data_IF_101896598874
#
_entry.id   IF_101896598874
#
_cell.length_a   1.000
_cell.length_b   1.000
_cell.length_c   1.000
_cell.angle_alpha   90.00
_cell.angle_beta   90.00
_cell.angle_gamma   90.00
#
_symmetry.space_group_name_H-M   'P 1'
#
loop_
_entity.id
_entity.type
_entity.pdbx_description
1 polymer ?
#
# COMPACT_ATOMS: atom_id res chain seq x y z
N UNK A 1 23.73 3.12 -10.66
CA UNK A 1 24.23 1.71 -11.36
C UNK A 1 23.14 1.25 -9.46
N UNK A 2 22.87 -0.17 -10.20
CA UNK A 2 22.35 -0.78 -8.91
C UNK A 2 23.56 -1.25 -8.41
N UNK A 3 23.78 -0.90 -6.83
CA UNK A 3 24.31 -1.51 -5.74
C UNK A 3 24.19 -3.46 -5.14
N UNK A 4 25.04 -4.10 -5.63
CA UNK A 4 24.84 -6.01 -5.48
C UNK A 4 25.14 -5.47 -3.73
N UNK A 5 24.06 -6.43 -3.09
CA UNK A 5 23.94 -6.73 -2.37
C UNK A 5 23.95 -7.96 -1.23
N UNK A 6 24.67 -8.61 -0.53
CA UNK A 6 24.56 -9.71 0.00
C UNK A 6 23.54 -9.89 0.89
N UNK A 7 22.63 -10.72 1.50
CA UNK A 7 22.05 -10.60 2.61
C UNK A 7 22.15 -12.65 3.10
N UNK A 8 21.58 -12.68 4.23
CA UNK A 8 21.36 -13.78 4.92
C UNK A 8 20.09 -14.03 4.80
N UNK A 9 19.51 -15.18 4.62
CA UNK A 9 18.29 -15.21 5.06
C UNK A 9 17.84 -16.05 5.73
N UNK A 10 17.06 -16.72 6.69
CA UNK A 10 16.59 -17.69 6.91
C UNK A 10 16.12 -19.15 6.35
N UNK A 11 15.97 -20.19 6.92
CA UNK A 11 15.72 -21.19 5.77
C UNK A 11 14.03 -21.13 5.86
N UNK A 12 13.50 -20.57 6.85
CA UNK A 12 11.81 -20.02 5.95
C UNK A 12 12.15 -19.13 4.90
N UNK A 13 12.83 -17.96 4.69
CA UNK A 13 12.63 -17.60 3.21
C UNK A 13 13.30 -18.41 1.94
N UNK A 14 14.10 -18.49 2.61
CA UNK A 14 15.20 -19.57 1.49
C UNK A 14 14.12 -20.72 1.18
N UNK A 15 13.11 -21.87 1.95
CA UNK A 15 12.24 -22.51 1.16
C UNK A 15 11.17 -22.18 0.82
N UNK A 16 10.44 -20.96 1.14
CA UNK A 16 9.76 -19.95 0.11
C UNK A 16 10.27 -19.42 -0.80
N UNK A 17 11.01 -18.69 -1.24
CA UNK A 17 11.59 -18.25 -2.05
C UNK A 17 12.04 -19.75 -3.27
N UNK A 18 12.72 -20.33 -3.10
CA UNK A 18 12.96 -21.70 -3.82
C UNK A 18 11.63 -22.10 -4.39
N UNK A 19 10.48 -22.34 -3.40
CA UNK A 19 9.43 -23.59 -4.00
C UNK A 19 8.67 -21.84 -4.99
N UNK A 20 8.77 -20.95 -4.87
CA UNK A 20 8.23 -19.54 -6.03
C UNK A 20 9.04 -19.77 -7.45
N UNK A 21 9.89 -20.04 -6.89
CA UNK A 21 11.29 -20.14 -8.23
C UNK A 21 10.57 -21.34 -8.41
N UNK A 22 10.74 -22.78 -8.19
CA UNK A 22 10.25 -24.05 -9.07
C UNK A 22 8.96 -23.83 -9.63
N UNK A 23 8.18 -22.96 -9.66
CA UNK A 23 6.62 -22.36 -10.28
C UNK A 23 6.77 -22.37 -11.51
N UNK A 24 8.26 -21.25 -11.35
CA UNK A 24 8.59 -20.81 -13.00
C UNK A 24 7.94 -19.29 -12.71
N UNK A 25 7.22 -19.08 -11.81
CA UNK A 25 7.06 -17.80 -11.42
C UNK A 25 8.10 -16.14 -11.31
N UNK A 26 9.27 -16.47 -11.07
CA UNK A 26 10.44 -15.87 -11.02
C UNK A 26 11.45 -16.60 -11.54
N UNK A 27 12.31 -16.31 -12.05
CA UNK A 27 13.77 -16.85 -12.20
C UNK A 27 14.77 -16.68 -11.83
N UNK A 28 14.88 -15.48 -10.54
CA UNK A 28 15.68 -15.97 -9.75
C UNK A 28 15.48 -14.84 -8.12
N UNK A 29 16.04 -15.78 -7.53
CA UNK A 29 16.10 -14.87 -6.04
C UNK A 29 16.07 -13.35 -5.82
N UNK A 30 17.22 -12.67 -6.58
CA UNK A 30 16.75 -11.57 -6.92
C UNK A 30 15.65 -10.65 -7.05
N UNK A 31 14.82 -11.17 -8.10
CA UNK A 31 13.55 -11.08 -8.94
C UNK A 31 12.62 -11.08 -7.52
N UNK A 32 12.71 -12.06 -6.79
CA UNK A 32 11.16 -12.41 -5.54
C UNK A 32 11.58 -11.19 -4.69
N UNK A 33 13.01 -10.77 -4.10
CA UNK A 33 13.54 -9.74 -3.34
C UNK A 33 12.87 -8.76 -3.83
N UNK A 34 13.19 -8.19 -4.76
CA UNK A 34 12.65 -6.69 -6.06
C UNK A 34 11.02 -6.38 -5.90
N UNK A 35 10.62 -7.60 -5.86
CA UNK A 35 9.27 -7.77 -5.99
C UNK A 35 8.66 -7.59 -4.37
N UNK A 36 8.73 -8.03 -3.63
CA UNK A 36 8.75 -8.05 -1.93
C UNK A 36 9.06 -6.95 -1.96
N UNK A 37 10.06 -6.03 -2.11
CA UNK A 37 10.49 -4.67 -1.73
C UNK A 37 9.53 -3.55 -2.24
N UNK A 38 9.07 -3.80 -3.35
CA UNK A 38 7.85 -2.94 -4.32
C UNK A 38 6.71 -2.87 -3.38
N UNK A 39 6.32 -4.40 -3.03
CA UNK A 39 5.25 -4.49 -2.26
C UNK A 39 5.04 -4.23 -1.09
N UNK A 40 6.92 -3.45 -0.23
CA UNK A 40 6.32 -3.78 1.05
C UNK A 40 6.41 -1.46 0.62
N UNK A 41 7.23 -1.36 -0.14
CA UNK A 41 7.02 0.49 -0.81
C UNK A 41 5.45 0.83 -1.12
N UNK A 42 4.93 0.08 -1.46
CA UNK A 42 3.20 0.15 -1.66
C UNK A 42 2.58 0.36 -0.74
N UNK A 43 2.92 -0.70 0.58
CA UNK A 43 2.14 -0.10 1.92
C UNK A 43 2.26 0.58 2.62
N UNK A 44 3.72 0.79 2.26
CA UNK A 44 4.40 2.03 3.28
C UNK A 44 3.37 3.25 2.84
N UNK A 45 3.89 3.54 1.49
CA UNK A 45 2.89 4.61 0.56
C UNK A 45 1.71 4.73 1.24
N UNK A 46 0.75 3.85 1.07
CA UNK A 46 -0.54 4.05 1.63
C UNK A 46 -0.32 4.03 3.34
N UNK A 47 -0.04 3.74 3.96
CA UNK A 47 0.42 3.60 5.31
C UNK A 47 0.09 5.48 5.59
N UNK A 48 1.59 6.37 4.61
CA UNK A 48 1.64 7.54 4.98
C UNK A 48 -0.28 8.74 4.53
N UNK A 49 0.16 7.86 3.28
CA UNK A 49 -1.22 8.82 2.36
C UNK A 49 -2.19 8.59 3.65
N UNK A 50 -2.90 7.58 4.70
CA UNK A 50 -3.96 7.23 5.04
C UNK A 50 -3.84 8.20 6.30
N UNK A 51 -2.40 8.35 6.52
CA UNK A 51 -1.86 9.39 8.20
C UNK A 51 -2.39 10.65 8.10
N UNK A 52 -1.97 10.72 6.58
CA UNK A 52 -2.27 12.18 6.16
C UNK A 52 -3.66 12.67 6.01
N UNK A 53 -4.10 11.85 5.31
CA UNK A 53 -5.88 12.19 5.30
C UNK A 53 -6.60 12.04 6.69
N UNK A 54 -5.97 11.42 7.77
CA UNK A 54 -6.98 11.54 8.83
C UNK A 54 -6.23 12.77 10.06
N UNK A 55 -5.20 13.29 8.92
CA UNK A 55 -4.49 14.56 9.86
C UNK A 55 -5.77 15.34 9.69
N UNK A 56 -5.50 15.42 8.14
CA UNK A 56 -6.44 16.88 7.27
C UNK A 56 -7.81 16.58 8.02
N UNK A 57 -8.62 15.33 8.27
CA UNK A 57 -10.06 15.02 8.80
C UNK A 57 -9.75 15.75 10.35
N UNK A 58 -9.02 15.14 11.27
CA UNK A 58 -8.54 16.03 12.32
C UNK A 58 -8.73 17.44 12.76
N UNK A 59 -7.77 18.00 11.65
CA UNK A 59 -8.17 19.09 12.00
C UNK A 59 -8.66 19.72 11.15
N UNK A 60 -9.91 19.11 10.60
CA UNK A 60 -10.88 20.20 9.84
C UNK A 60 -12.09 20.24 10.44
N UNK A 61 -13.07 21.12 10.39
CA UNK A 61 -14.20 21.01 11.73
C UNK A 61 -14.94 20.35 11.38
N UNK A 62 -15.13 20.02 13.01
CA UNK A 62 -16.63 19.11 12.81
C UNK A 62 -17.48 19.72 12.37
N UNK A 63 -18.58 18.79 11.79
CA UNK A 63 -20.21 19.46 11.70
C UNK A 63 -20.48 18.50 12.66
N UNK A 64 -21.44 19.16 13.66
CA UNK A 64 -22.47 18.68 14.51
C UNK A 64 -23.54 17.98 13.81
N UNK A 65 -24.33 18.75 13.15
CA UNK A 65 -25.77 18.83 12.64
C UNK A 65 -25.77 18.01 11.72
N UNK A 66 -25.06 17.29 10.74
CA UNK A 66 -25.07 16.89 9.55
C UNK A 66 -26.30 15.69 8.67
N UNK A 67 -27.01 16.32 8.16
CA UNK A 67 -28.39 15.65 7.68
C UNK A 67 -27.48 15.12 6.04
N UNK A 68 -27.47 13.70 6.53
CA UNK A 68 -27.70 13.27 5.17
C UNK A 68 -28.00 12.92 3.75
N UNK A 69 -29.84 13.66 3.83
CA UNK A 69 -30.29 13.68 2.98
C UNK A 69 -30.63 15.28 2.41
N UNK A 70 -30.40 16.22 3.18
CA UNK A 70 -30.06 17.45 2.41
C UNK A 70 -28.95 17.28 1.71
N UNK A 71 -27.89 17.01 2.42
CA UNK A 71 -26.25 16.99 1.45
C UNK A 71 -26.84 16.08 0.11
N UNK A 72 -27.32 15.27 0.59
CA UNK A 72 -27.26 14.41 -1.26
C UNK A 72 -28.50 15.50 -2.20
N UNK A 73 -29.26 15.88 -1.43
CA UNK A 73 -30.18 16.92 -2.58
C UNK A 73 -29.39 18.27 -2.89
N UNK A 74 -28.34 18.65 -2.23
CA UNK A 74 -27.26 19.64 -2.61
C UNK A 74 -26.54 19.05 -3.89
N UNK A 75 -25.96 18.14 -3.43
CA UNK A 75 -24.86 17.02 -4.27
C UNK A 75 -25.55 16.89 -5.39
N UNK A 76 -26.89 16.60 -5.47
CA UNK A 76 -27.42 16.57 -7.25
C UNK A 76 -28.17 17.71 -7.57
N UNK A 77 -28.06 18.68 -6.93
CA UNK A 77 -28.77 19.64 -7.58
C UNK A 77 -27.37 21.12 -8.22
N UNK A 78 -26.26 20.42 -7.81
CA UNK A 78 -25.30 21.06 -8.26
C UNK A 78 -24.40 20.15 -9.34
N UNK A 79 -24.59 19.21 -9.49
CA UNK A 79 -24.00 17.99 -10.35
C UNK A 79 -24.86 17.70 -11.71
N UNK A 80 -26.54 18.11 -11.42
CA UNK A 80 -27.62 17.86 -12.46
C UNK A 80 -28.23 18.89 -12.79
#
# INVERSE_FOLDING_TARGET
MGKNTSILLGSHFENFINGVISTGRYNSTSEVIRTALRLLEIEEQKTIALREALDLGENSKMVKDFNPKEHLQALHSKHI
#
